data_IF_086271591623
#
_entry.id   IF_086271591623
#
_cell.length_a   1.000
_cell.length_b   1.000
_cell.length_c   1.000
_cell.angle_alpha   90.00
_cell.angle_beta   90.00
_cell.angle_gamma   90.00
#
_symmetry.space_group_name_H-M   'P 1'
#
loop_
_entity.id
_entity.type
_entity.pdbx_description
1 polymer ?
#
# COMPACT_ATOMS: atom_id res chain seq x y z
N UNK A 1 17.94 28.84 2.06
CA UNK A 1 18.03 27.33 3.02
C UNK A 1 17.20 27.64 4.32
N UNK A 2 16.06 27.57 3.99
CA UNK A 2 15.23 26.93 5.34
C UNK A 2 14.83 25.52 5.65
N UNK A 3 15.81 24.33 6.30
CA UNK A 3 15.19 23.45 6.74
C UNK A 3 14.16 23.68 7.72
N UNK A 4 12.80 23.14 7.38
CA UNK A 4 11.80 23.04 8.38
C UNK A 4 11.76 21.30 8.56
N UNK A 5 12.76 21.37 10.12
CA UNK A 5 12.87 20.37 10.71
C UNK A 5 11.47 20.07 11.64
N UNK A 6 10.05 20.45 11.25
CA UNK A 6 9.18 19.85 11.99
C UNK A 6 7.68 19.59 11.60
N UNK A 7 7.90 18.72 10.44
CA UNK A 7 6.71 18.89 10.05
C UNK A 7 6.14 17.62 10.39
N UNK A 8 6.10 17.32 11.99
CA UNK A 8 5.03 16.16 12.23
C UNK A 8 4.61 15.54 11.45
N UNK A 9 4.64 14.56 11.16
CA UNK A 9 3.74 13.38 9.85
C UNK A 9 2.61 13.48 11.28
N UNK A 10 1.89 13.99 10.84
CA UNK A 10 0.45 13.37 12.37
C UNK A 10 -0.27 13.24 11.40
N UNK A 11 -0.25 11.33 10.77
CA UNK A 11 -0.87 10.32 10.28
C UNK A 11 -1.63 9.65 11.51
N UNK A 12 -3.17 8.95 11.80
CA UNK A 12 -3.31 8.44 12.82
C UNK A 12 -3.53 6.84 12.72
N UNK A 13 -2.44 6.26 13.41
CA UNK A 13 -2.16 4.90 13.21
C UNK A 13 -3.82 3.76 13.34
N UNK A 14 -4.02 4.10 14.61
CA UNK A 14 -5.60 3.57 14.83
C UNK A 14 -6.49 4.05 13.62
N UNK A 15 -6.76 5.18 12.88
CA UNK A 15 -7.55 5.21 11.78
C UNK A 15 -6.78 4.82 10.95
N UNK A 16 -5.81 4.60 10.46
CA UNK A 16 -5.34 3.78 9.12
C UNK A 16 -5.45 2.14 9.18
N UNK A 17 -5.05 1.49 10.56
CA UNK A 17 -5.45 0.07 10.52
C UNK A 17 -7.05 0.00 10.81
N UNK A 18 -8.08 0.72 11.23
CA UNK A 18 -9.18 0.81 11.08
C UNK A 18 -9.88 0.57 9.63
N UNK A 19 -9.44 1.67 9.09
CA UNK A 19 -9.54 1.91 7.74
C UNK A 19 -9.35 0.02 6.54
N UNK A 20 -8.27 -0.54 6.71
CA UNK A 20 -7.76 -1.12 6.41
C UNK A 20 -8.30 -2.73 7.10
N UNK A 21 -8.67 -2.90 8.25
CA UNK A 21 -9.77 -4.13 8.59
C UNK A 21 -10.57 -3.77 7.97
N UNK A 22 -11.79 -2.00 7.98
CA UNK A 22 -12.88 -2.40 7.50
C UNK A 22 -12.88 -2.76 6.21
N UNK A 23 -11.47 -3.03 4.75
CA UNK A 23 -11.50 -3.30 3.75
C UNK A 23 -11.17 -5.04 3.65
N UNK A 24 -10.92 -5.65 4.55
CA UNK A 24 -10.04 -6.66 4.68
C UNK A 24 -11.04 -7.78 3.30
N UNK A 25 -12.24 -7.75 3.30
CA UNK A 25 -12.93 -8.38 2.44
C UNK A 25 -12.46 -8.19 0.63
N UNK A 26 -12.23 -6.87 0.82
CA UNK A 26 -11.81 -6.11 -0.91
C UNK A 26 -10.76 -6.28 -0.83
N UNK A 27 -9.62 -7.20 -0.04
CA UNK A 27 -8.41 -7.45 -0.33
C UNK A 27 -8.29 -9.06 -0.40
N UNK A 28 -9.05 -9.54 -0.48
CA UNK A 28 -9.48 -10.65 -1.07
C UNK A 28 -8.76 -11.39 -2.45
N UNK A 29 -7.87 -12.21 -2.56
CA UNK A 29 -7.31 -12.34 -3.98
C UNK A 29 -7.68 -13.83 -3.77
N UNK A 30 -8.75 -14.55 -3.33
CA UNK A 30 -8.83 -16.12 -3.67
C UNK A 30 -7.65 -17.50 -2.99
N UNK A 31 -6.59 -16.48 -2.37
CA UNK A 31 -5.41 -17.61 -1.38
C UNK A 31 -6.02 -17.37 0.02
N UNK A 32 -5.94 -18.20 0.80
CA UNK A 32 -6.17 -17.63 2.12
C UNK A 32 -5.30 -17.74 2.97
N UNK A 33 -3.70 -18.45 2.55
CA UNK A 33 -2.55 -18.33 3.31
C UNK A 33 -2.54 -16.89 3.05
N UNK A 34 -2.10 -16.61 1.43
CA UNK A 34 -1.72 -14.74 1.08
C UNK A 34 -2.64 -13.75 1.88
N UNK A 35 -4.07 -14.15 1.94
CA UNK A 35 -4.36 -13.06 2.07
C UNK A 35 -4.71 -13.16 3.88
N UNK A 36 -4.64 -14.14 4.37
CA UNK A 36 -4.40 -14.08 5.93
C UNK A 36 -3.08 -13.42 6.03
N UNK A 37 -1.63 -13.12 5.38
CA UNK A 37 -0.59 -12.71 5.74
C UNK A 37 -0.51 -11.34 5.30
N UNK A 38 -0.82 -10.58 4.51
CA UNK A 38 -1.62 -9.76 4.27
C UNK A 38 -2.59 -8.95 4.96
N UNK A 39 -3.74 -9.69 5.78
CA UNK A 39 -4.57 -9.12 6.63
C UNK A 39 -3.46 -8.67 8.05
N UNK A 40 -2.55 -9.61 8.30
CA UNK A 40 -1.82 -9.58 9.58
C UNK A 40 -0.44 -8.51 9.43
N UNK A 41 0.04 -8.31 8.39
CA UNK A 41 0.70 -7.38 8.28
C UNK A 41 0.00 -5.89 8.21
N UNK A 42 -1.04 -6.02 7.89
CA UNK A 42 -1.48 -4.68 7.55
C UNK A 42 -2.32 -3.99 9.19
N UNK A 43 -2.93 -4.90 10.12
CA UNK A 43 -3.12 -4.99 11.59
C UNK A 43 -1.73 -4.37 12.14
N UNK A 44 -0.54 -4.60 11.85
CA UNK A 44 0.54 -3.96 12.02
C UNK A 44 1.29 -2.97 11.95
N UNK A 45 0.80 -2.48 10.76
CA UNK A 45 0.95 -0.92 9.98
C UNK A 45 0.88 0.25 10.76
N UNK A 46 2.06 0.88 10.75
CA UNK A 46 2.54 2.18 11.95
C UNK A 46 2.22 3.54 10.77
N UNK A 47 2.27 3.18 9.39
CA UNK A 47 2.42 4.19 8.72
C UNK A 47 2.04 4.18 6.98
N UNK A 48 1.29 5.35 7.09
CA UNK A 48 0.77 5.00 5.17
C UNK A 48 1.68 4.30 4.38
N UNK A 49 2.63 4.90 3.92
CA UNK A 49 3.90 4.23 3.36
C UNK A 49 4.43 2.66 3.43
N UNK A 50 3.79 2.11 4.29
CA UNK A 50 4.35 0.66 4.66
C UNK A 50 3.06 0.09 4.71
N UNK A 51 2.15 0.50 3.75
CA UNK A 51 0.90 -0.62 3.96
C UNK A 51 0.89 -1.76 2.61
N UNK A 52 0.92 -2.78 3.10
CA UNK A 52 1.23 -4.08 2.33
C UNK A 52 -0.24 -3.87 1.67
N UNK A 53 0.04 -3.86 0.12
CA UNK A 53 -0.69 -4.16 -0.76
C UNK A 53 -0.47 -5.45 -1.26
N UNK A 54 -1.26 -6.04 -1.80
CA UNK A 54 -1.55 -7.11 -3.33
C UNK A 54 -1.69 -6.64 -4.65
N UNK A 55 -1.04 -6.37 -5.44
CA UNK A 55 -0.96 -5.72 -6.83
C UNK A 55 -1.08 -7.22 -7.88
N UNK A 56 -2.51 -7.21 -8.48
CA UNK A 56 -2.66 -7.92 -9.18
C UNK A 56 -1.73 -8.35 -10.75
N UNK A 57 -1.51 -8.97 -11.55
CA UNK A 57 -0.45 -9.04 -12.59
C UNK A 57 -0.71 -8.36 -13.58
N UNK A 58 -2.10 -8.25 -13.67
CA UNK A 58 -3.41 -7.49 -14.72
C UNK A 58 -3.14 -5.40 -14.59
N UNK A 59 -2.15 -5.29 -13.30
CA UNK A 59 -1.73 -4.16 -13.56
C UNK A 59 -0.29 -3.51 -13.54
N UNK A 60 0.65 -4.30 -14.16
CA UNK A 60 1.55 -4.42 -14.86
C UNK A 60 1.61 -4.63 -16.37
N UNK A 61 2.33 -3.06 -16.93
CA UNK A 61 2.57 -3.01 -17.75
C UNK A 61 3.73 -3.32 -18.59
N UNK A 62 4.19 -3.15 -20.32
CA UNK A 62 5.55 -3.18 -20.48
C UNK A 62 6.21 -3.95 -19.63
N UNK A 63 5.89 -5.63 -20.07
CA UNK A 63 6.61 -6.43 -19.16
C UNK A 63 7.85 -6.73 -20.24
N UNK A 64 9.18 -6.81 -19.61
CA UNK A 64 10.39 -7.04 -20.36
C UNK A 64 11.21 -7.90 -19.73
N UNK A 65 11.37 -9.11 -20.72
CA UNK A 65 11.84 -10.59 -20.20
C UNK A 65 13.29 -9.82 -20.01
N UNK A 66 14.10 -10.23 -18.96
CA UNK A 66 16.16 -10.02 -18.76
C UNK A 66 16.29 -11.16 -18.55
N UNK A 67 16.01 -12.15 -18.06
CA UNK A 67 16.62 -13.96 -17.82
C UNK A 67 15.67 -14.63 -17.54
N UNK A 68 15.87 -16.15 -17.10
CA UNK A 68 15.09 -17.19 -16.95
C UNK A 68 14.63 -16.93 -15.51
N UNK A 69 13.20 -16.65 -15.56
CA UNK A 69 12.45 -16.55 -14.50
C UNK A 69 13.00 -14.82 -13.58
N UNK A 70 13.59 -13.83 -14.66
CA UNK A 70 13.62 -12.28 -14.16
C UNK A 70 12.84 -11.80 -15.45
N UNK A 71 11.98 -10.78 -15.09
CA UNK A 71 11.00 -9.79 -15.78
C UNK A 71 11.15 -8.35 -14.84
N UNK A 72 11.42 -7.54 -15.91
CA UNK A 72 11.24 -6.09 -14.99
C UNK A 72 9.36 -6.05 -16.05
N UNK A 73 9.00 -5.14 -15.22
CA UNK A 73 7.14 -4.03 -15.80
C UNK A 73 7.71 -3.11 -14.81
N UNK A 74 6.56 -2.06 -15.54
CA UNK A 74 5.70 -0.99 -15.24
C UNK A 74 4.51 -0.97 -14.21
N UNK A 75 4.57 -0.71 -12.83
CA UNK A 75 3.18 -0.93 -12.20
C UNK A 75 2.10 0.21 -12.79
N UNK A 76 1.12 -0.09 -13.43
CA UNK A 76 0.32 1.36 -14.00
C UNK A 76 -0.43 2.09 -12.38
N UNK A 77 -0.42 1.48 -11.83
CA UNK A 77 -0.67 2.71 -10.63
C UNK A 77 0.80 2.88 -9.69
N UNK A 78 0.08 4.14 -8.35
CA UNK A 78 0.91 4.24 -7.42
C UNK A 78 0.93 3.50 -5.38
N UNK A 79 1.86 3.65 -5.14
CA UNK A 79 1.68 3.06 -4.06
C UNK A 79 1.57 4.51 -3.27
N UNK A 80 0.83 3.94 -1.77
CA UNK A 80 0.50 5.18 -1.01
C UNK A 80 1.41 5.86 -0.26
N UNK A 81 1.06 7.25 -0.23
CA UNK A 81 2.28 7.96 0.05
C UNK A 81 1.79 8.90 1.15
N UNK A 82 0.66 8.51 1.51
CA UNK A 82 0.21 9.70 2.91
C UNK A 82 -1.61 9.40 3.05
N UNK A 83 -1.82 9.35 4.77
CA UNK A 83 -2.87 9.14 4.83
C UNK A 83 -3.90 10.61 5.04
N UNK A 84 -4.99 11.12 4.55
CA UNK A 84 -5.46 12.35 4.37
C UNK A 84 -6.96 11.68 5.49
N UNK A 85 -6.78 12.71 6.75
CA UNK A 85 -7.04 12.63 8.24
C UNK A 85 -8.78 13.39 7.36
N UNK A 86 -9.16 13.91 7.01
CA UNK A 86 -10.28 14.77 6.79
C UNK A 86 -10.87 14.17 5.74
N UNK A 87 -10.77 13.00 4.63
CA UNK A 87 -11.43 12.39 4.53
C UNK A 87 -11.37 10.66 4.22
N UNK A 88 -10.71 10.48 5.22
CA UNK A 88 -10.40 8.76 6.23
C UNK A 88 -10.01 8.11 4.64
N UNK A 89 -9.01 8.56 3.90
CA UNK A 89 -8.64 8.02 2.47
C UNK A 89 -6.94 8.07 2.62
N UNK A 90 -6.62 7.07 1.58
CA UNK A 90 -5.00 7.39 1.12
C UNK A 90 -4.71 8.20 -0.15
N UNK A 91 -3.98 8.83 -0.09
CA UNK A 91 -3.06 9.42 -1.42
C UNK A 91 -2.26 8.64 -1.99
N UNK A 92 -2.26 8.11 -3.25
CA UNK A 92 -1.21 7.77 -3.95
C UNK A 92 0.08 9.20 -4.65
N UNK A 93 1.01 8.47 -5.03
CA UNK A 93 2.36 9.33 -5.43
C UNK A 93 1.38 9.57 -7.17
N UNK A 94 1.29 10.75 -7.66
CA UNK A 94 1.09 11.40 -8.80
C UNK A 94 2.52 11.28 -9.48
#
# INVERSE_FOLDING_TARGET
>A
MTHNWNKAIQYCEFCIRKYLENNFENWTYGNNEIDKLIQECQQKTIEPNIVIEWIGYDQFVNIEYLAEGIYAATWKDAFFKKWNSDKDCFEKIE
#
